data_IF_827334506969
#
_entry.id   IF_827334506969
#
_cell.length_a   1.000
_cell.length_b   1.000
_cell.length_c   1.000
_cell.angle_alpha   90.00
_cell.angle_beta   90.00
_cell.angle_gamma   90.00
#
_symmetry.space_group_name_H-M   'P 1'
#
loop_
_entity.id
_entity.type
_entity.pdbx_description
1 polymer ?
#
# COMPACT_ATOMS: atom_id res chain seq x y z
N UNK A 1 13.88 -1.05 -5.19
CA UNK A 1 14.44 -0.30 -5.56
C UNK A 1 15.21 0.83 -4.79
N UNK A 2 16.31 0.45 -3.65
CA UNK A 2 16.26 1.86 -3.15
C UNK A 2 17.78 2.44 -4.08
N UNK A 3 17.41 3.63 -4.60
CA UNK A 3 18.49 4.44 -5.39
C UNK A 3 19.90 5.07 -5.10
N UNK A 4 20.37 3.86 -4.92
CA UNK A 4 21.64 4.58 -4.39
C UNK A 4 22.61 6.03 -5.09
N UNK A 5 21.99 7.21 -5.07
CA UNK A 5 21.94 8.39 -4.93
C UNK A 5 22.58 8.74 -3.82
N UNK A 6 23.83 9.20 -3.77
CA UNK A 6 25.00 9.50 -2.55
C UNK A 6 24.40 11.49 -2.06
N UNK A 7 24.22 11.69 -1.23
CA UNK A 7 24.00 13.33 -0.59
C UNK A 7 24.56 13.92 -1.21
N UNK A 8 25.96 13.80 -1.60
CA UNK A 8 26.59 14.64 -2.49
C UNK A 8 25.75 14.88 -4.09
N UNK A 9 25.60 13.83 -4.73
CA UNK A 9 24.37 14.15 -6.41
C UNK A 9 23.09 14.53 -6.05
N UNK A 10 22.41 14.24 -4.52
CA UNK A 10 21.10 14.97 -5.19
C UNK A 10 21.50 16.42 -4.24
N UNK A 11 22.27 16.63 -3.42
CA UNK A 11 22.41 17.83 -3.21
C UNK A 11 22.64 18.92 -4.23
N UNK A 12 23.52 18.28 -5.71
CA UNK A 12 23.93 19.19 -6.58
C UNK A 12 22.79 18.94 -7.61
N UNK A 13 22.17 18.17 -7.87
CA UNK A 13 20.85 18.00 -8.90
C UNK A 13 19.97 19.01 -8.15
N UNK A 14 19.58 19.17 -7.49
CA UNK A 14 18.42 20.17 -6.68
C UNK A 14 19.54 21.37 -6.22
N UNK A 15 20.26 21.95 -6.67
CA UNK A 15 20.82 23.43 -6.06
C UNK A 15 21.48 24.10 -4.66
N UNK A 16 21.48 22.79 -3.86
CA UNK A 16 21.91 22.90 -2.66
C UNK A 16 23.41 22.63 -1.88
N UNK A 17 23.30 22.96 -0.71
CA UNK A 17 24.85 22.48 -0.12
C UNK A 17 24.81 21.06 0.43
N UNK A 18 25.58 20.27 0.47
CA UNK A 18 25.59 19.23 1.13
C UNK A 18 24.99 19.14 2.70
N UNK A 19 25.49 20.09 3.60
CA UNK A 19 25.11 20.90 4.86
C UNK A 19 23.86 21.22 4.73
N UNK A 20 23.33 21.85 4.06
CA UNK A 20 22.00 22.69 3.59
C UNK A 20 20.77 21.07 3.42
N UNK A 21 21.23 20.15 2.37
CA UNK A 21 20.52 19.02 2.39
C UNK A 21 20.31 18.08 3.33
N UNK A 22 21.62 17.96 4.43
CA UNK A 22 21.57 17.89 6.00
C UNK A 22 20.50 17.95 6.89
N UNK A 23 20.92 19.66 6.68
CA UNK A 23 19.83 20.24 7.59
C UNK A 23 18.07 19.70 7.26
N UNK A 24 17.78 19.54 6.00
CA UNK A 24 16.40 19.31 5.29
C UNK A 24 16.27 17.58 6.38
N UNK A 25 17.33 17.11 5.66
CA UNK A 25 17.25 15.18 6.18
C UNK A 25 16.87 15.18 7.89
N UNK A 26 17.35 15.88 8.49
CA UNK A 26 17.57 16.15 10.33
C UNK A 26 16.13 17.45 10.90
N UNK A 27 15.42 17.50 9.84
CA UNK A 27 14.79 18.40 10.09
C UNK A 27 14.54 19.73 10.40
N UNK A 28 16.04 20.00 10.67
CA UNK A 28 16.58 21.28 11.59
C UNK A 28 16.03 22.42 10.33
N UNK A 29 15.69 22.68 8.79
CA UNK A 29 15.72 23.44 8.41
C UNK A 29 13.92 22.82 7.69
N UNK A 30 12.74 24.12 7.69
CA UNK A 30 12.02 23.81 6.87
C UNK A 30 12.10 23.50 5.04
N UNK A 31 11.35 22.44 4.65
CA UNK A 31 11.83 22.54 3.44
C UNK A 31 10.51 23.12 2.56
N UNK A 32 10.79 24.19 1.45
CA UNK A 32 9.34 24.70 0.82
C UNK A 32 9.04 23.45 -0.14
N UNK A 33 7.77 23.87 -0.61
CA UNK A 33 7.06 23.02 -1.26
C UNK A 33 8.00 22.84 -2.75
N UNK A 34 8.13 23.92 -3.49
CA UNK A 34 9.23 24.03 -4.75
C UNK A 34 10.25 22.75 -4.41
N UNK A 35 10.87 22.91 -3.51
CA UNK A 35 12.05 22.09 -3.32
C UNK A 35 11.87 20.48 -3.06
N UNK A 36 10.56 20.54 -2.35
CA UNK A 36 10.05 19.02 -2.54
C UNK A 36 9.81 18.52 -3.78
N UNK A 37 8.88 19.47 -4.43
CA UNK A 37 8.95 19.02 -5.80
C UNK A 37 10.45 18.62 -6.25
N UNK A 38 11.38 19.38 -6.44
CA UNK A 38 12.26 19.11 -6.92
C UNK A 38 13.17 17.88 -6.33
N UNK A 39 13.26 17.76 -5.53
CA UNK A 39 13.92 16.69 -4.59
C UNK A 39 12.69 15.20 -5.44
N UNK A 40 12.09 15.02 -5.31
CA UNK A 40 11.22 14.15 -5.74
C UNK A 40 10.93 13.66 -7.57
N UNK A 41 11.13 14.87 -8.61
CA UNK A 41 12.43 14.73 -9.83
C UNK A 41 13.20 13.90 -9.74
N UNK A 42 14.11 14.68 -8.62
CA UNK A 42 16.13 14.05 -8.94
C UNK A 42 15.60 12.83 -8.33
N UNK A 43 14.43 12.04 -7.37
CA UNK A 43 14.61 10.99 -7.29
C UNK A 43 13.87 9.76 -7.90
N UNK A 44 13.48 10.50 -9.30
CA UNK A 44 12.36 9.85 -9.89
C UNK A 44 11.28 9.21 -9.21
N UNK A 45 10.68 9.86 -8.18
CA UNK A 45 9.25 9.88 -7.38
C UNK A 45 8.56 10.73 -7.33
N UNK A 46 6.87 10.30 -7.54
CA UNK A 46 6.23 10.84 -7.20
C UNK A 46 5.93 12.10 -5.88
N UNK A 47 5.58 13.72 -5.89
CA UNK A 47 6.00 14.73 -4.68
C UNK A 47 4.77 13.92 -3.50
N UNK A 48 3.98 13.24 -3.51
CA UNK A 48 3.26 12.52 -2.83
C UNK A 48 3.51 11.68 -2.23
N UNK A 49 4.71 10.88 -2.34
CA UNK A 49 5.45 10.11 -1.81
C UNK A 49 6.37 10.52 -0.13
N UNK A 50 6.43 12.05 -0.24
CA UNK A 50 7.23 12.66 1.12
C UNK A 50 6.36 12.42 1.94
N UNK A 51 4.85 12.49 1.45
CA UNK A 51 3.62 12.75 2.77
C UNK A 51 2.85 11.76 2.93
N UNK A 52 3.65 10.21 2.22
CA UNK A 52 2.83 9.47 3.10
C UNK A 52 2.81 8.75 4.24
N UNK A 53 1.63 8.49 5.03
CA UNK A 53 1.71 8.58 6.54
C UNK A 53 1.42 9.68 7.65
N UNK A 54 1.42 10.84 7.07
CA UNK A 54 0.88 11.81 7.79
C UNK A 54 -0.76 11.47 7.87
N UNK A 55 -1.22 11.76 8.77
CA UNK A 55 -2.78 12.53 9.29
C UNK A 55 -3.20 13.09 8.66
N UNK A 56 -4.49 12.56 7.31
CA UNK A 56 -5.15 13.49 6.83
C UNK A 56 -4.70 13.26 5.50
N UNK A 57 -3.27 12.37 5.36
CA UNK A 57 -3.27 11.72 3.65
C UNK A 57 -3.81 10.48 3.55
N UNK A 58 -3.62 9.51 4.64
CA UNK A 58 -4.00 8.21 5.02
C UNK A 58 -5.40 7.87 4.57
N UNK A 59 -6.27 8.74 4.37
CA UNK A 59 -7.60 8.26 4.30
C UNK A 59 -7.89 8.44 2.68
N UNK A 60 -7.62 9.35 1.85
CA UNK A 60 -7.62 9.32 0.13
C UNK A 60 -6.65 7.72 -0.52
N UNK A 61 -5.70 7.42 0.37
CA UNK A 61 -5.10 6.26 -0.42
C UNK A 61 -5.32 5.05 0.45
N UNK A 62 -5.78 4.86 1.38
CA UNK A 62 -5.84 3.63 2.32
C UNK A 62 -7.55 3.04 1.96
N UNK A 63 -8.24 3.41 1.50
CA UNK A 63 -9.49 2.84 0.33
C UNK A 63 -8.73 2.17 -0.61
N UNK A 64 -7.84 2.00 -1.48
CA UNK A 64 -7.29 1.39 -2.31
C UNK A 64 -6.75 0.05 -2.11
N UNK A 65 -6.18 0.02 -1.08
CA UNK A 65 -5.17 -1.58 -0.24
C UNK A 65 -6.15 -1.91 0.83
N UNK A 66 -7.14 -2.88 0.90
CA UNK A 66 -8.04 -3.73 1.80
C UNK A 66 -6.94 -4.24 2.60
N UNK A 67 -5.78 -4.63 2.59
CA UNK A 67 -4.04 -5.19 3.38
C UNK A 67 -3.49 -4.14 3.88
N UNK A 68 -3.17 -4.17 5.61
CA UNK A 68 -2.01 -4.08 6.06
C UNK A 68 -0.26 -3.89 5.12
N UNK A 69 0.56 -2.84 4.56
CA UNK A 69 1.46 -2.92 4.01
C UNK A 69 2.51 -3.69 4.39
N UNK A 70 2.32 -4.86 5.35
CA UNK A 70 3.05 -6.12 6.12
C UNK A 70 2.81 -7.48 5.47
N UNK A 71 1.12 -7.80 5.12
CA UNK A 71 0.17 -8.98 4.66
C UNK A 71 0.88 -8.53 3.48
N UNK A 72 0.83 -7.74 2.55
CA UNK A 72 0.91 -7.41 0.82
C UNK A 72 2.58 -8.00 1.02
N UNK A 73 3.49 -7.78 1.44
CA UNK A 73 4.59 -8.15 1.64
C UNK A 73 5.17 -9.63 2.07
N UNK A 74 4.78 -10.37 2.97
CA UNK A 74 4.09 -11.42 3.36
C UNK A 74 3.66 -12.28 1.79
N UNK A 75 2.27 -11.60 1.45
CA UNK A 75 1.85 -12.59 0.33
C UNK A 75 2.83 -12.58 -0.78
N UNK A 76 3.52 -11.15 -1.32
CA UNK A 76 4.48 -11.17 -2.47
C UNK A 76 5.52 -12.37 -2.09
N UNK A 77 5.64 -12.14 -0.72
CA UNK A 77 7.25 -13.23 -1.02
C UNK A 77 6.78 -14.52 -0.99
N UNK A 78 5.29 -15.35 -0.40
CA UNK A 78 5.02 -15.97 -0.60
C UNK A 78 5.52 -17.36 -2.03
N UNK A 79 5.10 -18.73 -1.97
CA UNK A 79 5.09 -19.35 -3.30
C UNK A 79 4.15 -18.92 -4.10
N UNK A 80 2.76 -18.97 -3.82
CA UNK A 80 1.80 -18.20 -4.47
C UNK A 80 1.83 -16.82 -5.24
N UNK A 81 2.56 -15.47 -4.41
CA UNK A 81 2.42 -14.57 -5.00
C UNK A 81 3.32 -14.39 -6.21
N UNK A 82 4.61 -14.85 -5.57
CA UNK A 82 5.47 -15.59 -6.98
C UNK A 82 5.39 -16.05 -7.89
N UNK A 83 3.94 -17.34 -8.14
CA UNK A 83 4.06 -17.81 -9.57
C UNK A 83 2.85 -17.20 -9.86
N UNK A 84 2.12 -16.14 -9.09
CA UNK A 84 1.21 -15.17 -9.61
C UNK A 84 2.08 -14.25 -10.04
N UNK A 85 3.02 -13.48 -9.61
CA UNK A 85 3.73 -12.57 -10.81
C UNK A 85 4.99 -13.06 -11.93
N UNK A 86 5.40 -14.11 -11.83
CA UNK A 86 5.80 -14.81 -12.95
C UNK A 86 4.68 -14.90 -14.19
N UNK A 87 3.65 -14.85 -14.19
CA UNK A 87 1.97 -15.26 -15.21
C UNK A 87 1.85 -14.62 -15.34
N UNK A 88 1.82 -13.21 -14.44
CA UNK A 88 1.01 -11.92 -14.84
C UNK A 88 2.20 -10.78 -15.68
N UNK A 89 3.42 -11.24 -15.03
CA UNK A 89 4.67 -10.07 -16.22
C UNK A 89 4.97 -10.78 -17.23
N UNK A 90 4.53 -11.98 -18.36
CA UNK A 90 4.29 -12.74 -18.97
C UNK A 90 3.31 -11.89 -20.13
N UNK A 91 2.23 -11.73 -19.37
CA UNK A 91 1.35 -11.04 -19.90
C UNK A 91 1.18 -9.35 -20.65
N UNK A 92 0.80 -9.15 -21.63
CA UNK A 92 0.75 -7.87 -22.49
C UNK A 92 0.00 -6.95 -21.73
N UNK A 93 0.55 -5.77 -21.56
CA UNK A 93 0.16 -5.07 -20.61
C UNK A 93 -1.54 -4.54 -20.36
N UNK A 94 -1.91 -5.00 -21.93
CA UNK A 94 -3.81 -4.78 -22.38
C UNK A 94 -3.96 -6.11 -21.35
N UNK A 95 -3.45 -6.58 -20.97
CA UNK A 95 -4.55 -8.31 -20.73
C UNK A 95 -4.05 -7.88 -19.56
N UNK A 96 -3.02 -7.39 -18.68
CA UNK A 96 -2.73 -7.57 -17.04
C UNK A 96 -3.71 -6.55 -16.08
N UNK A 97 -4.51 -5.45 -17.87
CA UNK A 97 -5.09 -4.49 -16.78
C UNK A 97 -6.75 -5.00 -17.18
N UNK A 98 -6.82 -5.82 -17.73
CA UNK A 98 -7.98 -6.89 -17.71
C UNK A 98 -8.52 -7.63 -16.82
N UNK A 99 -7.14 -8.51 -16.47
CA UNK A 99 -7.50 -9.76 -15.37
C UNK A 99 -7.09 -8.82 -13.63
N UNK A 100 -6.60 -7.53 -13.57
CA UNK A 100 -7.13 -6.70 -12.57
C UNK A 100 -8.22 -6.35 -12.46
N UNK A 101 -8.56 -5.52 -13.39
CA UNK A 101 -10.12 -4.92 -13.52
C UNK A 101 -11.01 -6.81 -13.13
N UNK A 102 -11.09 -7.48 -13.64
CA UNK A 102 -11.49 -8.90 -13.22
C UNK A 102 -11.61 -9.27 -11.71
N UNK A 103 -10.21 -8.79 -11.41
CA UNK A 103 -9.63 -9.44 -9.68
C UNK A 103 -10.79 -8.04 -9.09
N UNK A 104 -10.28 -7.13 -9.08
CA UNK A 104 -11.45 -6.04 -8.92
C UNK A 104 -12.59 -6.32 -8.85
N UNK A 105 -13.31 -6.70 -9.80
CA UNK A 105 -14.58 -6.71 -9.60
C UNK A 105 -15.31 -7.76 -9.06
N UNK A 106 -14.57 -9.17 -8.83
CA UNK A 106 -14.64 -10.16 -8.19
C UNK A 106 -14.70 -10.08 -6.62
N UNK A 107 -13.84 -8.91 -5.89
CA UNK A 107 -13.54 -8.21 -5.07
C UNK A 107 -14.47 -7.61 -4.68
N UNK A 108 -15.00 -6.58 -5.06
CA UNK A 108 -16.20 -5.82 -5.03
C UNK A 108 -17.52 -6.56 -4.68
N UNK A 109 -17.95 -7.60 -5.57
CA UNK A 109 -18.65 -8.84 -5.25
C UNK A 109 -18.94 -9.18 -4.25
N UNK A 110 -17.40 -10.12 -3.61
CA UNK A 110 -17.38 -10.40 -2.27
C UNK A 110 -16.97 -9.47 -1.47
N UNK A 111 -16.71 -8.69 -1.40
CA UNK A 111 -16.70 -7.33 -0.41
C UNK A 111 -18.09 -6.75 0.03
N UNK A 112 -18.88 -6.91 -1.20
CA UNK A 112 -20.64 -6.34 -1.20
C UNK A 112 -21.47 -7.67 -0.51
N UNK A 113 -20.80 -9.04 -0.85
CA UNK A 113 -21.56 -9.98 -0.04
C UNK A 113 -21.32 -10.42 1.49
N UNK A 114 -19.51 -9.65 2.07
CA UNK A 114 -19.72 -9.73 4.08
C UNK A 114 -20.53 -8.82 4.03
N UNK A 115 -20.92 -7.49 3.50
CA UNK A 115 -21.40 -6.67 4.01
C UNK A 115 -23.22 -7.15 4.49
N UNK A 116 -23.76 -8.27 4.31
CA UNK A 116 -25.21 -8.58 4.70
C UNK A 116 -25.29 -8.85 6.31
N UNK A 117 -26.44 -7.84 6.96
CA UNK A 117 -26.37 -8.04 8.50
C UNK A 117 -27.07 -9.46 8.22
N UNK A 118 -26.77 -10.49 8.81
CA UNK A 118 -28.04 -11.25 8.99
C UNK A 118 -27.89 -12.79 9.26
N UNK A 119 -26.73 -13.01 9.03
CA UNK A 119 -27.13 -14.88 9.46
C UNK A 119 -26.07 -15.15 11.32
N UNK A 120 -27.34 -14.99 12.18
CA UNK A 120 -27.19 -15.49 13.42
C UNK A 120 -27.33 -16.77 12.65
N UNK A 121 -25.92 -17.65 13.19
CA UNK A 121 -26.22 -18.93 13.51
C UNK A 121 -27.00 -19.44 14.82
N UNK A 122 -28.24 -20.59 14.39
CA UNK A 122 -28.93 -20.51 15.04
C UNK A 122 -28.09 -21.38 16.31
N UNK A 123 -28.36 -20.83 17.73
CA UNK A 123 -28.19 -21.56 18.88
C UNK A 123 -28.74 -22.83 19.28
N UNK A 124 -28.31 -23.55 19.43
CA UNK A 124 -29.45 -25.10 19.71
C UNK A 124 -29.21 -24.96 21.30
N UNK A 125 -30.30 -24.60 21.59
CA UNK A 125 -30.67 -24.79 23.32
C UNK A 125 -30.78 -26.41 23.14
N UNK A 126 -29.65 -27.11 23.79
CA UNK A 126 -30.14 -28.24 23.86
C UNK A 126 -30.80 -28.00 25.46
N UNK A 127 -31.73 -27.84 25.96
CA UNK A 127 -32.85 -28.44 26.85
C UNK A 127 -33.01 -29.70 26.43
N UNK A 128 -32.27 -30.45 27.74
CA UNK A 128 -33.58 -31.94 28.08
C UNK A 128 -32.85 -32.14 29.57
N UNK A 129 -34.45 -31.76 30.22
CA UNK A 129 -34.18 -32.30 31.51
C UNK A 129 -34.80 -33.39 31.63
N UNK A 130 -34.55 -33.95 32.90
CA UNK A 130 -35.18 -35.59 33.19
C UNK A 130 -34.99 -36.67 33.06
N UNK A 131 -34.79 -37.88 33.38
CA UNK A 131 -34.53 -38.51 35.00
C UNK A 131 -34.27 -39.58 34.81
N UNK A 132 -33.79 -40.68 35.57
CA UNK A 132 -34.17 -41.02 36.55
C UNK A 132 -33.18 -42.41 37.71
N UNK A 133 -33.15 -42.63 39.00
CA UNK A 133 -33.27 -43.26 39.52
C UNK A 133 -31.64 -43.35 40.12
#
# INVERSE_FOLDING_TARGET
MHSDVSQAQLSRSIGVSCQQLQKYENARNRVSASMIYEIGKSLGVPVSRFFEGLAGNGELSREASLLPVDEQIEFIASAEGRRLIERLVQLPPRVRARVSALIAAIAEELGAFDKLPGRSRPQIKASDKAADS
#
